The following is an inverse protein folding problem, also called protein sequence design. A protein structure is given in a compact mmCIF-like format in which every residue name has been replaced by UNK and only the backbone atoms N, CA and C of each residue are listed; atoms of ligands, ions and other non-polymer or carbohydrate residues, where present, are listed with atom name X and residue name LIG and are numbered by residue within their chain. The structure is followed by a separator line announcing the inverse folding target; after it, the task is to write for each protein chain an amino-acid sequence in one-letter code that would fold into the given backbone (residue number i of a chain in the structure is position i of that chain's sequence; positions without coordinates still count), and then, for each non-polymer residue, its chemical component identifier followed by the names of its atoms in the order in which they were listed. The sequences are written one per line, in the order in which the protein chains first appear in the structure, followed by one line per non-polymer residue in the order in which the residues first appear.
data_IF_832830906237
#
_entry.id   IF_832830906237
#
_cell.length_a   1.000
_cell.length_b   1.000
_cell.length_c   1.000
_cell.angle_alpha   90.00
_cell.angle_beta   90.00
_cell.angle_gamma   90.00
#
_symmetry.space_group_name_H-M   'P 1'
#
loop_
_entity.id
_entity.type
_entity.pdbx_description
1 polymer ?
#
# COMPACT_ATOMS: atom_id res chain seq x y z
N UNK A 1 12.84 15.52 -23.35
CA UNK A 1 12.52 15.53 -21.69
C UNK A 1 11.84 14.32 -21.39
N UNK A 2 12.17 13.38 -20.68
CA UNK A 2 10.80 12.53 -20.16
C UNK A 2 11.02 12.04 -18.59
N UNK A 3 9.46 11.18 -18.90
CA UNK A 3 9.74 11.38 -17.21
C UNK A 3 10.66 10.84 -16.33
N UNK A 4 11.17 9.71 -16.85
CA UNK A 4 12.68 9.10 -16.38
C UNK A 4 13.86 10.12 -15.95
N UNK A 5 14.26 11.07 -17.25
CA UNK A 5 15.06 11.58 -16.97
C UNK A 5 15.13 12.52 -15.78
N UNK A 6 13.79 13.18 -15.61
CA UNK A 6 13.59 13.61 -14.62
C UNK A 6 13.28 13.40 -13.31
N UNK A 7 13.17 12.18 -13.18
CA UNK A 7 13.51 11.37 -11.87
C UNK A 7 14.58 10.74 -11.80
N UNK A 8 15.90 10.49 -12.80
CA UNK A 8 16.82 10.31 -12.49
C UNK A 8 17.86 11.44 -11.89
N UNK A 9 17.56 13.37 -12.52
CA UNK A 9 18.02 13.92 -11.87
C UNK A 9 17.63 14.19 -10.13
N UNK A 10 16.24 13.98 -10.11
CA UNK A 10 15.71 14.28 -8.59
C UNK A 10 16.45 12.99 -7.70
N UNK A 11 16.80 11.67 -8.01
CA UNK A 11 17.52 10.83 -6.85
C UNK A 11 18.94 11.55 -7.36
N UNK A 12 19.29 12.00 -8.33
CA UNK A 12 21.07 12.58 -8.09
C UNK A 12 21.13 13.49 -7.52
N UNK A 13 19.81 14.56 -7.25
CA UNK A 13 20.35 16.02 -6.94
C UNK A 13 19.52 16.15 -5.45
N UNK A 14 18.47 15.11 -5.09
CA UNK A 14 17.33 15.78 -3.73
C UNK A 14 18.16 15.60 -2.68
N UNK A 15 17.82 16.14 -1.17
CA UNK A 15 18.59 15.38 -0.10
C UNK A 15 18.33 13.86 -0.08
N UNK A 16 19.38 13.41 1.04
CA UNK A 16 19.11 11.99 1.46
C UNK A 16 18.85 11.56 2.36
N UNK A 17 18.11 13.10 3.61
CA UNK A 17 17.52 12.96 4.48
C UNK A 17 16.53 14.53 4.60
N UNK A 18 15.47 14.69 5.15
CA UNK A 18 14.74 15.26 5.37
C UNK A 18 13.20 15.07 5.84
N UNK A 19 12.53 15.95 6.54
CA UNK A 19 11.54 15.95 7.10
C UNK A 19 10.38 14.54 5.74
N UNK A 20 9.26 13.74 5.97
CA UNK A 20 8.42 13.11 5.07
C UNK A 20 7.19 14.01 4.52
N UNK A 21 7.17 15.53 4.90
CA UNK A 21 6.99 16.08 3.68
C UNK A 21 7.51 16.70 2.30
N UNK A 22 9.04 16.47 2.57
CA UNK A 22 9.53 16.94 1.81
C UNK A 22 10.38 15.66 0.88
N UNK A 23 10.70 15.84 -0.57
CA UNK A 23 11.12 14.94 -1.46
C UNK A 23 12.48 14.62 -1.00
N UNK A 24 12.38 13.94 -0.93
CA UNK A 24 13.84 13.02 -0.84
C UNK A 24 14.41 12.36 -1.89
N UNK A 25 16.27 11.74 -2.08
CA UNK A 25 16.08 11.04 -2.68
C UNK A 25 15.66 9.66 -2.94
N UNK A 26 15.03 9.00 -1.30
CA UNK A 26 14.17 8.06 -1.37
C UNK A 26 12.98 8.26 -1.65
N UNK A 27 11.86 9.12 -2.41
CA UNK A 27 11.06 9.33 -2.21
C UNK A 27 11.00 8.99 -4.03
N UNK A 28 11.85 9.94 -4.46
CA UNK A 28 12.59 10.15 -6.00
C UNK A 28 12.25 8.48 -6.67
N UNK A 29 13.14 8.31 -5.66
CA UNK A 29 13.57 6.48 -6.09
C UNK A 29 12.34 5.23 -5.81
N UNK A 30 11.55 5.66 -4.91
CA UNK A 30 10.41 5.30 -4.82
C UNK A 30 9.57 5.46 -6.16
N UNK A 31 9.04 6.98 -6.57
CA UNK A 31 8.38 7.26 -7.62
C UNK A 31 8.83 6.92 -9.02
N UNK A 32 10.44 6.46 -8.86
CA UNK A 32 11.35 5.71 -10.39
C UNK A 32 10.72 4.33 -10.14
N UNK A 33 10.33 3.82 -9.04
CA UNK A 33 9.85 2.25 -9.36
C UNK A 33 8.24 2.17 -10.11
N UNK A 34 7.68 3.12 -9.22
CA UNK A 34 5.90 3.06 -9.52
C UNK A 34 6.16 3.27 -11.48
N UNK A 35 6.99 4.11 -11.88
CA UNK A 35 7.41 4.69 -13.42
C UNK A 35 8.18 3.34 -13.78
N UNK A 36 8.99 2.89 -13.94
CA UNK A 36 9.30 1.39 -14.50
C UNK A 36 8.50 -0.03 -14.34
N UNK A 37 7.39 -0.06 -13.20
CA UNK A 37 6.78 -1.15 -13.20
C UNK A 37 5.68 -0.99 -14.47
N UNK A 38 5.25 0.63 -14.35
CA UNK A 38 4.01 0.59 -14.82
C UNK A 38 4.51 0.47 -16.46
N UNK A 39 5.33 0.26 -16.85
CA UNK A 39 6.09 0.92 -18.28
C UNK A 39 6.47 -1.10 -18.61
N UNK A 40 6.98 -1.79 -17.40
CA UNK A 40 6.87 -3.16 -17.43
C UNK A 40 7.94 -4.00 -18.52
N UNK A 41 8.83 -3.01 -18.81
CA UNK A 41 10.21 -3.90 -19.94
C UNK A 41 10.78 -4.70 -19.35
N UNK A 42 11.39 -5.89 -19.74
CA UNK A 42 12.12 -6.76 -18.65
C UNK A 42 13.74 -5.81 -18.16
N UNK A 43 13.89 -5.02 -18.30
CA UNK A 43 15.59 -3.61 -17.75
C UNK A 43 14.64 -3.18 -16.88
N UNK A 44 13.08 -2.74 -16.92
CA UNK A 44 12.44 -2.01 -16.01
C UNK A 44 12.72 -2.57 -14.62
N UNK A 45 12.80 -3.98 -14.46
CA UNK A 45 12.55 -4.92 -13.50
C UNK A 45 13.63 -5.08 -12.75
N UNK A 46 14.66 -4.99 -13.16
CA UNK A 46 16.16 -5.37 -12.93
C UNK A 46 16.27 -4.12 -12.18
N UNK A 47 16.25 -3.06 -13.12
CA UNK A 47 16.29 -1.33 -12.48
C UNK A 47 15.49 -1.40 -11.31
N UNK A 48 13.81 -1.66 -11.26
CA UNK A 48 13.52 -1.69 -10.04
C UNK A 48 13.49 -2.57 -9.00
N UNK A 49 14.12 -3.90 -8.90
CA UNK A 49 15.23 -4.63 -8.23
C UNK A 49 15.95 -4.21 -7.22
N UNK A 50 17.09 -3.13 -8.11
CA UNK A 50 18.12 -2.67 -7.96
C UNK A 50 17.59 -1.23 -6.93
N UNK A 51 16.90 -0.65 -7.18
CA UNK A 51 16.34 0.83 -6.67
C UNK A 51 15.70 0.16 -5.82
N UNK A 52 14.93 -0.48 -5.32
CA UNK A 52 14.19 -1.01 -4.28
C UNK A 52 15.08 -1.73 -2.76
N UNK A 53 16.31 -2.31 -3.52
CA UNK A 53 17.52 -3.11 -2.63
C UNK A 53 17.62 -1.69 -2.10
N UNK A 54 18.21 -1.09 -2.62
CA UNK A 54 19.20 0.47 -2.46
C UNK A 54 18.16 1.03 -1.24
N UNK A 55 16.59 1.62 -1.77
CA UNK A 55 15.87 2.02 -0.55
C UNK A 55 16.35 1.25 0.68
N UNK A 56 15.90 -0.25 0.80
CA UNK A 56 15.66 -1.24 1.95
C UNK A 56 17.01 -1.27 2.64
N UNK A 57 17.67 -1.07 2.07
CA UNK A 57 19.18 -1.22 2.70
C UNK A 57 19.77 0.13 3.38
N UNK A 58 19.71 1.29 2.20
CA UNK A 58 20.10 2.79 2.71
C UNK A 58 19.44 3.25 3.12
N UNK A 59 18.53 3.47 2.58
CA UNK A 59 17.58 4.62 3.40
C UNK A 59 17.29 4.99 4.65
N UNK A 60 17.43 4.17 5.46
CA UNK A 60 17.10 4.44 6.91
C UNK A 60 15.49 4.61 7.37
N UNK A 61 14.52 4.33 6.35
CA UNK A 61 13.17 3.78 6.58
C UNK A 61 13.29 2.61 7.18
N UNK A 62 12.26 2.21 8.20
CA UNK A 62 12.02 0.65 8.78
C UNK A 62 10.45 0.45 8.87
N UNK A 63 10.10 -0.30 8.22
CA UNK A 63 9.05 -1.25 8.70
C UNK A 63 8.01 -1.13 9.96
N UNK A 64 7.10 -0.51 10.12
CA UNK A 64 6.61 -0.62 11.78
C UNK A 64 6.05 -1.72 12.22
N UNK A 65 6.74 -2.41 13.80
CA UNK A 65 6.19 -3.73 13.66
C UNK A 65 5.19 -3.73 13.79
N UNK A 66 4.06 -3.01 14.11
CA UNK A 66 2.68 -3.01 13.84
C UNK A 66 2.27 -1.62 12.95
N UNK A 67 1.76 -2.07 11.86
CA UNK A 67 1.20 -0.97 10.90
C UNK A 67 0.00 -0.47 11.40
N UNK A 68 -0.82 -0.69 12.03
CA UNK A 68 -2.11 -0.24 12.51
C UNK A 68 -1.38 1.32 13.34
N UNK A 69 -0.31 1.15 13.85
CA UNK A 69 0.30 2.63 14.94
C UNK A 69 0.54 3.91 13.85
N UNK A 70 0.72 3.24 12.23
CA UNK A 70 1.20 4.00 11.23
C UNK A 70 0.05 5.28 11.45
N UNK A 71 -1.44 4.73 11.21
CA UNK A 71 -2.62 4.96 11.45
C UNK A 71 -2.87 6.22 12.35
N UNK A 72 -2.84 5.42 13.71
CA UNK A 72 -3.75 5.61 14.76
C UNK A 72 -2.75 6.55 16.10
N UNK A 73 -1.52 6.60 16.04
CA UNK A 73 -0.29 6.60 16.89
C UNK A 73 0.73 7.63 16.23
N UNK A 74 0.72 7.31 14.66
CA UNK A 74 2.46 8.03 14.47
C UNK A 74 2.45 8.85 13.53
N UNK A 75 1.52 8.52 12.52
CA UNK A 75 1.58 9.39 11.06
C UNK A 75 2.91 9.22 10.40
N UNK A 76 2.75 10.79 10.55
CA UNK A 76 4.34 11.48 9.97
C UNK A 76 5.38 11.15 10.87
N UNK A 77 5.20 10.57 12.34
CA UNK A 77 6.60 10.64 12.59
C UNK A 77 7.05 9.07 12.76
N UNK A 78 6.34 7.85 11.98
CA UNK A 78 6.19 6.81 11.40
C UNK A 78 7.61 6.97 11.01
N UNK A 79 8.63 6.04 10.77
CA UNK A 79 9.81 5.34 10.03
C UNK A 79 9.54 4.70 8.90
N UNK A 80 8.43 4.45 8.58
CA UNK A 80 8.09 3.73 7.62
C UNK A 80 7.21 4.67 6.23
N UNK A 81 7.10 5.89 6.86
CA UNK A 81 6.47 6.70 5.88
C UNK A 81 7.75 7.57 5.20
N UNK A 82 7.74 7.13 3.78
CA UNK A 82 8.81 8.22 3.03
C UNK A 82 8.53 9.78 2.20
N UNK A 83 6.89 9.78 2.12
CA UNK A 83 6.27 10.83 1.73
C UNK A 83 5.19 10.97 1.99
N UNK A 84 4.49 12.02 2.72
CA UNK A 84 3.29 12.03 3.05
C UNK A 84 2.83 13.97 2.83
N UNK A 85 1.48 13.66 2.87
CA UNK A 85 1.20 15.41 3.10
C UNK A 85 0.44 15.11 4.41
N UNK A 86 0.86 16.59 4.89
CA UNK A 86 0.38 17.26 6.15
C UNK A 86 -1.09 17.96 5.70
N UNK A 87 -2.34 17.56 6.63
CA UNK A 87 -3.09 18.42 6.95
C UNK A 87 -3.18 19.93 6.70
N UNK A 88 -4.32 20.80 6.23
CA UNK A 88 -4.17 22.08 6.26
C UNK A 88 -4.35 22.70 7.64
N UNK A 89 -3.97 23.82 8.15
CA UNK A 89 -4.23 24.14 9.26
C UNK A 89 -5.74 24.45 9.32
N UNK A 90 -6.38 24.14 10.08
CA UNK A 90 -7.90 24.19 10.39
C UNK A 90 -8.86 22.83 9.42
N UNK A 91 -8.15 22.16 8.65
CA UNK A 91 -9.00 21.11 7.57
C UNK A 91 -9.77 20.38 8.60
N UNK A 92 -9.50 20.16 10.02
CA UNK A 92 -10.82 19.38 10.26
C UNK A 92 -12.08 20.38 11.20
N UNK A 93 -12.07 21.60 10.76
CA UNK A 93 -13.01 22.56 11.05
C UNK A 93 -14.12 22.31 9.33
N UNK A 94 -13.85 21.45 8.91
CA UNK A 94 -14.99 21.45 7.10
C UNK A 94 -15.03 20.11 7.39
N UNK A 95 -16.25 19.28 7.74
CA UNK A 95 -16.25 18.22 7.46
C UNK A 95 -16.33 17.14 6.60
N UNK A 96 -16.38 17.95 5.36
CA UNK A 96 -16.39 17.23 3.91
C UNK A 96 -14.48 17.31 3.72
N UNK A 97 -14.01 18.00 4.48
CA UNK A 97 -12.42 17.94 4.24
C UNK A 97 -11.45 16.88 5.21
N UNK A 98 -12.83 16.01 5.76
CA UNK A 98 -12.00 15.24 6.80
C UNK A 98 -12.06 14.04 6.23
N UNK A 99 -10.94 12.57 7.14
CA UNK A 99 -11.76 11.83 6.72
C UNK A 99 -13.34 11.08 7.66
N UNK A 100 -13.98 12.10 8.42
CA UNK A 100 -14.80 11.88 8.91
C UNK A 100 -16.01 11.15 7.73
N UNK A 101 -15.61 11.34 6.50
CA UNK A 101 -16.55 11.20 5.74
C UNK A 101 -16.91 9.60 5.62
N UNK A 102 -15.76 8.69 5.54
CA UNK A 102 -15.56 7.59 5.65
C UNK A 102 -16.78 6.80 6.63
N UNK A 103 -16.94 7.43 8.07
CA UNK A 103 -17.99 7.01 9.16
C UNK A 103 -18.79 7.62 9.79
N UNK A 104 -19.31 8.42 8.66
CA UNK A 104 -20.83 8.72 9.22
C UNK A 104 -21.76 8.35 8.31
N UNK A 105 -22.88 7.78 8.23
CA UNK A 105 -23.78 7.45 7.64
C UNK A 105 -24.00 8.17 6.11
N UNK A 106 -22.88 7.57 5.30
CA UNK A 106 -23.07 7.98 4.05
C UNK A 106 -22.96 6.32 3.03
N UNK A 107 -23.35 6.30 1.42
CA UNK A 107 -23.36 5.28 1.48
C UNK A 107 -22.10 5.13 -0.08
N UNK A 108 -21.24 6.13 -0.30
CA UNK A 108 -20.62 6.81 -1.29
C UNK A 108 -19.26 6.17 -0.96
N UNK A 109 -18.49 6.01 0.57
CA UNK A 109 -17.58 5.63 1.20
C UNK A 109 -17.03 5.28 1.84
N UNK A 110 -17.67 3.57 1.35
CA UNK A 110 -17.53 2.60 2.15
C UNK A 110 -17.04 1.22 2.09
N UNK A 111 -16.55 0.88 3.52
CA UNK A 111 -15.91 -0.64 3.34
C UNK A 111 -16.84 -1.67 2.40
N UNK A 112 -16.63 -2.43 1.74
CA UNK A 112 -17.54 -3.50 0.69
C UNK A 112 -17.45 -4.93 1.46
N UNK A 113 -18.85 -5.63 1.19
CA UNK A 113 -18.09 -7.10 1.49
C UNK A 113 -17.23 -8.06 0.70
N UNK A 114 -16.67 -7.52 -0.25
CA UNK A 114 -15.56 -7.45 -0.97
C UNK A 114 -14.27 -7.54 -0.04
N UNK A 115 -14.13 -6.19 0.58
CA UNK A 115 -12.98 -6.41 1.22
C UNK A 115 -13.27 -6.92 2.43
N UNK A 116 -14.25 -7.24 3.11
CA UNK A 116 -14.66 -7.51 4.54
C UNK A 116 -13.76 -8.81 4.00
N UNK A 117 -14.68 -9.36 3.21
CA UNK A 117 -14.24 -10.96 2.43
C UNK A 117 -12.47 -11.38 1.93
N UNK A 118 -12.14 -10.20 2.11
CA UNK A 118 -10.41 -10.46 1.62
C UNK A 118 -9.63 -10.28 2.71
N UNK A 119 -10.27 -9.81 3.65
CA UNK A 119 -9.37 -9.64 5.14
C UNK A 119 -10.15 -10.72 5.81
N UNK A 120 -11.00 -11.88 5.28
CA UNK A 120 -11.26 -12.56 6.31
C UNK A 120 -10.34 -13.68 7.22
N UNK A 121 -10.37 -13.51 8.64
CA UNK A 121 -8.94 -13.58 9.71
C UNK A 121 -7.61 -12.70 9.23
N UNK A 122 -7.70 -11.89 8.57
CA UNK A 122 -6.80 -10.92 8.40
C UNK A 122 -6.49 -9.77 9.74
N UNK A 123 -5.45 -9.33 10.54
CA UNK A 123 -6.03 -9.06 12.16
C UNK A 123 -5.95 -7.59 11.56
N UNK A 124 -6.01 -6.98 10.25
CA UNK A 124 -6.50 -5.73 9.68
C UNK A 124 -7.77 -5.37 9.72
N UNK A 125 -8.45 -6.58 9.38
CA UNK A 125 -10.11 -6.03 9.28
C UNK A 125 -10.79 -5.36 10.67
N UNK A 126 -10.23 -5.61 12.03
CA UNK A 126 -10.15 -5.54 12.96
C UNK A 126 -10.31 -3.83 12.90
N UNK A 127 -9.11 -3.16 12.15
CA UNK A 127 -9.33 -1.48 12.42
C UNK A 127 -9.35 -1.03 11.11
N UNK A 128 -9.86 -2.04 9.84
CA UNK A 128 -10.37 -1.16 8.44
C UNK A 128 -11.74 -1.40 8.77
N UNK A 129 -12.55 -2.17 8.79
CA UNK A 129 -14.02 -2.45 9.12
C UNK A 129 -14.47 -1.85 10.90
N UNK A 130 -15.60 -1.07 10.39
CA UNK A 130 -16.45 -0.84 11.97
C UNK A 130 -17.56 -1.09 11.61
N UNK A 131 -18.83 -0.78 11.96
CA UNK A 131 -19.89 -1.12 12.15
C UNK A 131 -20.56 -0.72 10.69
N UNK A 132 -21.55 -1.95 10.69
CA UNK A 132 -22.02 -2.33 9.27
C UNK A 132 -22.98 -0.75 9.25
N UNK A 133 -23.34 -0.35 8.18
CA UNK A 133 -24.10 0.43 7.53
C UNK A 133 -25.32 0.65 7.17
N UNK A 134 -25.87 1.51 8.01
CA UNK A 134 -27.84 1.39 7.96
C UNK A 134 -27.83 1.70 6.68
N UNK A 135 -27.59 2.58 6.03
CA UNK A 135 -27.88 3.26 4.80
C UNK A 135 -27.74 2.39 3.44
N UNK A 136 -26.87 1.20 3.83
CA UNK A 136 -26.42 0.23 2.54
C UNK A 136 -26.09 -0.89 2.76
N UNK A 137 -27.05 -1.86 2.59
CA UNK A 137 -26.74 -3.49 3.21
C UNK A 137 -25.55 -3.77 2.29
N UNK A 138 -24.42 -4.47 2.55
CA UNK A 138 -23.61 -5.28 2.38
C UNK A 138 -21.94 -4.19 2.30
N UNK A 139 -22.56 -3.07 3.09
CA UNK A 139 -21.35 -2.20 3.45
C UNK A 139 -20.79 -2.02 4.78
N UNK A 140 -19.69 -1.15 5.07
CA UNK A 140 -19.64 -1.06 6.92
C UNK A 140 -18.92 0.24 6.76
N UNK A 141 -18.69 1.18 7.87
CA UNK A 141 -17.89 2.21 8.42
C UNK A 141 -16.29 1.58 7.99
N UNK A 142 -15.56 2.47 6.96
CA UNK A 142 -14.02 2.37 7.13
C UNK A 142 -13.07 2.98 7.76
N UNK A 143 -12.89 2.39 8.40
CA UNK A 143 -12.68 3.30 9.96
C UNK A 143 -10.70 3.10 10.06
N UNK A 144 -9.75 2.94 8.91
CA UNK A 144 -8.11 2.86 8.58
C UNK A 144 -7.77 4.05 9.34
N UNK A 145 -8.38 4.85 9.05
CA UNK A 145 -7.86 6.43 9.33
C UNK A 145 -8.37 7.16 10.63
N UNK A 146 -9.44 6.73 10.94
CA UNK A 146 -10.71 7.22 12.18
C UNK A 146 -10.72 5.99 13.41
N UNK A 147 -10.34 6.02 14.34
CA UNK A 147 -10.21 4.75 15.60
C UNK A 147 -12.06 4.69 16.10
N UNK A 148 -12.68 3.78 16.16
CA UNK A 148 -13.83 3.69 16.32
C UNK A 148 -14.59 4.38 17.20
N UNK A 149 -14.11 5.38 17.97
CA UNK A 149 -14.53 6.59 18.75
C UNK A 149 -15.36 7.24 17.53
N UNK A 150 -14.54 7.51 16.14
CA UNK A 150 -15.30 7.99 14.86
C UNK A 150 -14.77 9.38 14.49
N UNK A 151 -14.12 9.87 15.61
CA UNK A 151 -13.55 10.76 15.89
C UNK A 151 -12.19 11.63 14.85
N UNK A 152 -12.39 12.46 13.90
CA UNK A 152 -11.31 12.91 13.34
C UNK A 152 -10.23 13.65 13.94
N UNK A 153 -8.92 13.83 13.49
CA UNK A 153 -8.21 14.29 14.37
C UNK A 153 -6.99 14.74 13.48
N UNK A 154 -6.04 15.52 13.83
CA UNK A 154 -5.09 15.80 12.78
C UNK A 154 -3.97 14.51 12.35
N UNK A 155 -4.16 13.45 12.84
CA UNK A 155 -3.62 12.42 12.95
C UNK A 155 -4.39 11.98 11.80
N UNK A 156 -5.68 11.82 12.05
CA UNK A 156 -6.40 10.96 10.94
C UNK A 156 -6.89 11.78 9.49
N UNK A 157 -6.66 12.89 9.34
CA UNK A 157 -6.21 13.65 7.93
C UNK A 157 -4.89 13.65 7.34
N UNK A 158 -3.70 12.65 8.00
CA UNK A 158 -2.00 12.87 7.13
C UNK A 158 -2.73 11.66 6.02
N UNK A 159 -1.85 12.27 4.83
CA UNK A 159 -2.00 11.35 3.78
C UNK A 159 -0.46 10.99 3.46
N UNK A 160 -0.25 9.56 3.27
CA UNK A 160 0.38 8.77 2.93
C UNK A 160 0.84 8.31 1.33
N UNK A 161 1.53 9.03 1.20
CA UNK A 161 1.62 9.29 -0.62
C UNK A 161 2.67 7.82 -0.85
N UNK A 162 3.71 7.75 -0.36
CA UNK A 162 4.98 6.71 -0.57
C UNK A 162 5.40 6.19 0.87
N UNK A 163 5.12 5.09 1.63
CA UNK A 163 5.60 4.25 2.28
C UNK A 163 6.60 3.09 2.34
N UNK A 164 7.18 2.71 2.60
CA UNK A 164 8.75 1.46 2.66
C UNK A 164 7.56 0.15 2.51
N UNK A 165 6.45 -0.23 2.80
CA UNK A 165 5.75 -1.21 2.55
C UNK A 165 5.49 -1.51 1.09
N UNK A 166 5.67 -0.07 0.27
CA UNK A 166 5.19 -0.42 -1.17
C UNK A 166 6.66 -0.36 -1.79
N UNK A 167 7.44 -0.26 -1.25
CA UNK A 167 9.02 -0.63 -1.78
C UNK A 167 9.20 -1.82 -1.99
N UNK A 168 8.98 -2.38 -0.78
CA UNK A 168 9.01 -4.10 -0.58
C UNK A 168 7.80 -5.05 -1.80
N UNK A 169 6.83 -4.33 -1.62
CA UNK A 169 5.57 -5.37 -2.55
C UNK A 169 6.63 -4.86 -3.90
N UNK A 170 6.91 -3.67 -4.12
CA UNK A 170 7.13 -3.29 -6.09
C UNK A 170 8.63 -4.10 -6.28
N UNK A 171 9.23 -4.03 -5.35
CA UNK A 171 10.55 -4.81 -5.33
C UNK A 171 10.25 -6.81 -5.51
N UNK A 172 9.33 -7.37 -4.73
CA UNK A 172 8.86 -8.34 -4.80
C UNK A 172 8.04 -8.52 -6.34
N UNK A 173 7.56 -7.68 -6.66
CA UNK A 173 6.71 -7.62 -7.94
C UNK A 173 7.53 -8.01 -9.20
N UNK A 174 8.86 -6.72 -9.22
CA UNK A 174 9.57 -6.67 -10.16
C UNK A 174 10.50 -7.93 -9.99
N UNK A 175 10.86 -8.66 -9.29
CA UNK A 175 11.91 -9.70 -8.76
C UNK A 175 11.07 -10.80 -9.64
N UNK A 176 9.85 -11.22 -9.28
CA UNK A 176 8.83 -12.41 -9.95
C UNK A 176 8.45 -11.63 -11.12
N UNK A 177 8.46 -10.63 -11.55
CA UNK A 177 8.26 -10.47 -13.22
C UNK A 177 9.76 -10.81 -14.19
N UNK A 178 10.48 -10.46 -13.37
CA UNK A 178 12.19 -10.85 -14.06
C UNK A 178 12.56 -11.99 -13.68
N UNK A 179 11.61 -13.10 -13.50
CA UNK A 179 12.09 -14.48 -13.16
C UNK A 179 13.03 -14.83 -12.42
N UNK A 180 13.35 -13.80 -11.02
CA UNK A 180 14.13 -14.12 -9.86
C UNK A 180 13.36 -15.14 -8.78
N UNK A 181 14.05 -14.97 -8.01
CA UNK A 181 14.11 -16.03 -6.54
C UNK A 181 13.04 -15.91 -6.32
N UNK A 182 11.72 -17.28 -5.96
CA UNK A 182 10.58 -16.36 -5.80
C UNK A 182 10.78 -16.64 -4.04
N UNK A 183 11.69 -17.58 -3.24
CA UNK A 183 11.74 -17.72 -2.12
C UNK A 183 12.19 -16.00 -1.83
N UNK A 184 12.58 -15.00 -2.18
CA UNK A 184 13.05 -13.82 -2.14
C UNK A 184 11.95 -12.84 -1.84
N UNK A 185 11.14 -13.32 -3.05
CA UNK A 185 9.96 -12.41 -3.09
C UNK A 185 8.91 -12.70 -2.04
N UNK A 186 8.69 -13.93 -1.66
CA UNK A 186 7.78 -15.04 -0.40
C UNK A 186 8.68 -13.77 0.95
N UNK A 187 10.06 -13.85 0.79
CA UNK A 187 10.92 -13.20 2.03
C UNK A 187 10.19 -11.25 2.32
N UNK A 188 10.23 -10.68 1.22
CA UNK A 188 9.52 -9.11 0.74
C UNK A 188 8.03 -9.11 1.59
N UNK A 189 7.28 -10.05 1.03
CA UNK A 189 5.91 -9.90 1.24
C UNK A 189 5.68 -10.50 2.10
N UNK A 190 6.21 -11.44 2.90
CA UNK A 190 6.02 -11.61 4.55
C UNK A 190 6.91 -10.81 5.56
N UNK A 191 8.01 -10.05 4.92
CA UNK A 191 8.56 -8.77 5.90
C UNK A 191 7.06 -7.64 6.19
N UNK A 192 6.19 -7.20 5.05
CA UNK A 192 4.80 -6.72 4.87
C UNK A 192 4.31 -7.09 6.22
N UNK A 193 3.68 -8.20 6.05
CA UNK A 193 2.34 -8.69 6.59
C UNK A 193 3.02 -9.15 8.03
N UNK A 194 4.08 -9.45 8.43
CA UNK A 194 4.68 -8.86 9.54
C UNK A 194 4.11 -8.34 10.37
N UNK A 195 4.08 -7.07 9.80
CA UNK A 195 3.47 -5.60 10.71
C UNK A 195 2.11 -5.57 10.58
N UNK A 196 1.74 -6.44 9.98
CA UNK A 196 0.23 -6.65 9.78
C UNK A 196 -0.29 -7.94 10.67
N UNK A 197 0.54 -9.12 11.60
CA UNK A 197 0.75 -9.56 12.81
C UNK A 197 0.69 -10.99 11.80
N UNK A 198 0.78 -11.15 10.84
CA UNK A 198 0.63 -12.61 9.59
C UNK A 198 1.91 -12.97 9.65
N UNK A 199 2.63 -14.00 10.53
CA UNK A 199 3.98 -15.02 10.62
C UNK A 199 3.72 -15.84 10.43
N UNK A 200 4.40 -16.67 10.53
CA UNK A 200 4.93 -17.91 10.56
C UNK A 200 4.04 -19.09 11.31
N UNK A 201 3.83 -18.01 13.42
CA UNK A 201 3.14 -19.12 13.96
C UNK A 201 1.98 -18.13 14.71
N UNK A 202 1.99 -16.87 13.79
CA UNK A 202 0.60 -15.92 13.98
C UNK A 202 -0.08 -16.05 12.37
N UNK A 203 -1.37 -16.09 12.46
CA UNK A 203 -2.14 -15.77 11.68
C UNK A 203 -1.12 -16.75 10.28
N UNK A 204 -1.53 -18.03 11.05
CA UNK A 204 -0.75 -19.23 9.66
C UNK A 204 -1.67 -19.59 8.70
N UNK A 205 -2.67 -19.06 8.22
CA UNK A 205 -3.33 -19.41 6.60
C UNK A 205 -2.93 -18.40 5.78
N UNK A 206 -3.05 -17.12 6.25
CA UNK A 206 -2.66 -16.11 5.23
C UNK A 206 -1.08 -16.30 4.82
N UNK A 207 -0.71 -16.35 5.95
CA UNK A 207 1.12 -16.52 5.65
C UNK A 207 1.40 -17.94 4.78
N UNK A 208 0.97 -18.87 5.01
CA UNK A 208 0.47 -20.26 4.08
C UNK A 208 0.31 -19.73 3.07
N UNK A 209 -0.37 -19.07 2.49
CA UNK A 209 -1.24 -18.59 0.98
C UNK A 209 0.18 -18.03 0.46
N UNK A 210 0.93 -17.36 0.57
CA UNK A 210 1.92 -16.84 0.14
C UNK A 210 2.92 -18.37 -0.13
N UNK A 211 3.58 -18.86 0.92
CA UNK A 211 4.36 -19.79 1.23
C UNK A 211 3.99 -20.80 0.47
N UNK A 212 2.47 -21.48 -0.45
CA UNK A 212 1.67 -22.29 -1.09
C UNK A 212 1.42 -21.69 -2.57
N UNK A 213 2.24 -20.09 -2.84
CA UNK A 213 2.22 -20.20 -4.10
C UNK A 213 3.76 -20.22 -5.03
N UNK A 214 3.27 -21.23 -5.35
CA UNK A 214 5.07 -22.26 -6.41
C UNK A 214 4.49 -21.23 -7.55
N UNK A 215 4.35 -21.28 -8.13
CA UNK A 215 4.54 -20.73 -9.44
C UNK A 215 4.44 -18.81 -9.42
N UNK A 216 4.98 -18.46 -10.85
CA UNK A 216 5.62 -16.78 -10.91
C UNK A 216 3.82 -16.10 -10.94
N UNK A 217 3.10 -16.46 -11.37
CA UNK A 217 1.25 -16.18 -11.11
C UNK A 217 1.01 -16.22 -10.39
N UNK A 218 0.78 -17.40 -9.40
CA UNK A 218 0.22 -17.32 -8.13
C UNK A 218 1.09 -16.36 -7.22
N UNK A 219 2.22 -16.21 -7.20
CA UNK A 219 2.90 -14.98 -6.24
C UNK A 219 2.49 -13.89 -6.80
N UNK A 220 2.74 -13.30 -8.23
CA UNK A 220 2.15 -12.28 -8.21
C UNK A 220 1.10 -12.01 -8.00
N UNK A 221 -0.03 -12.84 -7.64
CA UNK A 221 -1.53 -12.57 -7.19
C UNK A 221 -1.39 -12.60 -6.11
N UNK A 222 -0.34 -13.02 -4.84
CA UNK A 222 -0.73 -13.03 -3.57
C UNK A 222 0.25 -11.80 -2.89
N UNK A 223 1.23 -11.32 -3.79
CA UNK A 223 1.66 -9.99 -3.91
C UNK A 223 0.65 -9.12 -4.12
N UNK A 224 -0.04 -9.32 -4.93
CA UNK A 224 -1.12 -8.20 -5.39
C UNK A 224 -1.77 -7.82 -4.27
N UNK A 225 -2.82 -9.36 -3.94
CA UNK A 225 -3.61 -9.15 -2.52
C UNK A 225 -2.84 -8.22 -1.40
N UNK A 226 -1.62 -8.48 -1.03
CA UNK A 226 -1.09 -7.73 -0.08
C UNK A 226 -0.98 -6.26 -0.29
N UNK A 227 -0.97 -5.90 -1.73
CA UNK A 227 -0.64 -4.27 -1.89
C UNK A 227 -2.77 -3.82 -1.59
N UNK A 228 -3.18 -4.81 -1.90
CA UNK A 228 -4.88 -4.40 -1.80
C UNK A 228 -4.94 -3.98 -0.22
N UNK A 229 -4.58 -5.06 0.44
CA UNK A 229 -4.70 -5.17 2.30
C UNK A 229 -3.90 -4.04 2.86
N UNK A 230 -2.81 -3.62 2.32
CA UNK A 230 -1.49 -2.43 2.66
C UNK A 230 -2.24 -1.49 2.36
N UNK A 231 -2.75 -0.96 0.87
CA UNK A 231 -2.75 0.54 0.66
C UNK A 231 -4.30 0.38 0.06
N UNK A 232 -5.39 -0.13 0.60
CA UNK A 232 -6.76 0.11 0.92
C UNK A 232 -7.10 1.61 1.43
N UNK A 233 -7.18 2.76 0.74
CA UNK A 233 -7.63 4.23 1.35
C UNK A 233 -6.46 4.81 0.93
N UNK A 234 -5.44 4.14 0.56
CA UNK A 234 -4.16 5.48 0.24
C UNK A 234 -3.48 5.57 -1.00
N UNK A 235 -3.96 6.71 -1.58
CA UNK A 235 -4.05 6.96 -2.87
C UNK A 235 -3.88 5.64 -4.34
N UNK A 236 -4.94 4.69 -4.18
CA UNK A 236 -5.11 3.42 -4.96
C UNK A 236 -3.84 2.82 -5.70
N UNK A 237 -2.91 3.08 -5.19
CA UNK A 237 -1.56 1.88 -5.47
C UNK A 237 -1.78 0.81 -5.65
N UNK A 238 -2.77 0.21 -5.06
CA UNK A 238 -3.17 -1.57 -5.18
C UNK A 238 -4.23 -1.24 -6.83
N UNK A 239 -4.83 -0.46 -6.76
CA UNK A 239 -5.30 -0.42 -8.53
C UNK A 239 -4.15 0.08 -9.91
N UNK A 240 -3.41 0.45 -9.77
CA UNK A 240 -1.99 1.05 -10.31
C UNK A 240 -1.21 -0.91 -10.28
N UNK A 241 -1.26 -1.31 -9.31
CA UNK A 241 -0.83 -3.33 -8.91
C UNK A 241 -1.61 -3.63 -9.71
N UNK A 242 -2.59 -3.54 -10.01
CA UNK A 242 -3.89 -4.31 -10.66
C UNK A 242 -3.71 -4.38 -12.52
N UNK A 243 -3.45 -3.45 -12.50
CA UNK A 243 -3.30 -2.54 -14.16
C UNK A 243 -2.53 -3.40 -14.57
N UNK A 244 -1.07 -4.13 -14.04
CA UNK A 244 -0.02 -4.16 -14.20
C UNK A 244 -0.57 -6.17 -14.75
N UNK A 245 -1.39 -5.98 -14.64
CA UNK A 245 -2.23 -7.59 -14.83
C UNK A 245 -2.26 -7.76 -16.94
N UNK A 246 -2.86 -9.03 -16.91
CA UNK A 246 -2.87 -9.42 -18.09
C UNK A 246 -4.46 -9.19 -18.07
N UNK A 247 -5.57 -8.79 -19.07
CA UNK A 247 -6.91 -8.20 -19.02
C UNK A 247 -7.64 -9.66 -18.28
N UNK A 248 -7.22 -10.26 -18.77
CA UNK A 248 -8.20 -11.66 -18.40
C UNK A 248 -8.32 -11.77 -16.70
N UNK A 249 -7.20 -11.65 -16.36
CA UNK A 249 -6.96 -11.39 -15.01
C UNK A 249 -7.79 -10.06 -14.17
N UNK A 250 -7.44 -8.91 -14.95
CA UNK A 250 -8.10 -7.67 -14.14
C UNK A 250 -9.33 -8.12 -13.97
N UNK A 251 -10.17 -8.78 -15.49
CA UNK A 251 -11.54 -8.97 -15.41
C UNK A 251 -12.11 -9.83 -14.59
N UNK A 252 -11.40 -10.59 -14.18
CA UNK A 252 -11.84 -11.63 -13.02
C UNK A 252 -11.79 -10.91 -11.35
N UNK A 253 -10.76 -10.21 -11.02
CA UNK A 253 -10.67 -9.72 -9.75
C UNK A 253 -11.16 -8.19 -9.82
N UNK A 254 -11.53 -7.60 -11.31
CA UNK A 254 -12.62 -6.78 -10.88
C UNK A 254 -13.52 -6.92 -12.37
N UNK A 255 -14.50 -7.45 -12.41
CA UNK A 255 -15.43 -8.18 -13.19
C UNK A 255 -16.25 -6.33 -13.59
N UNK A 256 -16.57 -5.29 -12.66
CA UNK A 256 -16.72 -4.23 -12.92
C UNK A 256 -15.85 -3.11 -14.54
N UNK A 257 -14.42 -3.84 -14.67
CA UNK A 257 -14.28 -3.11 -15.85
C UNK A 257 -13.94 -4.01 -16.88
N UNK A 258 -14.74 -3.54 -17.44
CA UNK A 258 -15.23 -4.25 -19.20
C UNK A 258 -14.57 -3.70 -20.41
N UNK A 259 -14.31 -4.58 -21.09
CA UNK A 259 -14.62 -4.36 -22.39
C UNK A 259 -15.00 -3.61 -23.28
N UNK A 260 -14.67 -2.59 -23.88
CA UNK A 260 -15.25 -1.70 -24.87
C UNK A 260 -15.39 -1.93 -26.19
#
# INVERSE_FOLDING_TARGET
MSLLSDLDYAVENAATSGSNVYVTKWAAMALKMRVLLARGQQDDYAQCVAIGNDVISNSGYVLEPNTRDIFYAKGLSSKEVILGVIPQANQGAYYYNTSGIYVRRNSFYVATTVLKDMLANDPRQQWYLGNANGDKAGTFYFIKYVQSTLTTTQLSEVAYAIRLSEVYLMTAEAGIRSGGSLATAKGLIHAVQAGAGITATANTDNYLAVEQANTADDLLLQNYYEYVKSFVGEDDQYYFALLRFPLATVTTLRPTIKKI
#
